data_IF_471555784405
#
_entry.id   IF_471555784405
#
_cell.length_a   1.000
_cell.length_b   1.000
_cell.length_c   1.000
_cell.angle_alpha   90.00
_cell.angle_beta   90.00
_cell.angle_gamma   90.00
#
_symmetry.space_group_name_H-M   'P 1'
#
loop_
_entity.id
_entity.type
_entity.pdbx_description
1 polymer ?
#
# COMPACT_ATOMS: atom_id res chain seq x y z
N UNK A 1 11.50 44.99 38.40
CA UNK A 1 12.79 44.84 37.65
C UNK A 1 12.82 44.48 36.05
N UNK A 2 12.93 45.04 34.99
CA UNK A 2 12.31 45.45 33.78
C UNK A 2 12.95 44.01 32.62
N UNK A 3 13.77 43.64 33.79
CA UNK A 3 14.81 42.17 33.16
C UNK A 3 13.78 40.80 33.48
N UNK A 4 12.99 40.90 34.34
CA UNK A 4 12.23 39.85 34.76
C UNK A 4 11.15 39.74 33.80
N UNK A 5 10.34 40.92 33.29
CA UNK A 5 9.73 41.02 32.29
C UNK A 5 9.72 40.58 30.68
N UNK A 6 11.67 40.99 30.42
CA UNK A 6 11.98 40.67 29.59
C UNK A 6 12.22 39.01 29.39
N UNK A 7 13.20 38.52 30.08
CA UNK A 7 12.82 37.07 30.55
C UNK A 7 11.44 36.37 30.16
N UNK A 8 10.77 36.77 30.72
CA UNK A 8 8.95 35.64 30.60
C UNK A 8 8.53 36.53 29.13
N UNK A 9 9.05 36.89 28.81
CA UNK A 9 8.35 37.28 27.36
C UNK A 9 9.12 36.81 26.38
N UNK A 10 10.92 36.54 26.37
CA UNK A 10 11.59 35.39 25.16
C UNK A 10 10.68 33.82 26.13
N UNK A 11 10.47 33.67 27.18
CA UNK A 11 10.36 32.34 27.31
C UNK A 11 8.87 32.27 26.88
N UNK A 12 8.10 32.76 26.44
CA UNK A 12 6.76 32.87 26.10
C UNK A 12 7.05 32.48 24.20
N UNK A 13 7.67 33.10 23.56
CA UNK A 13 8.51 33.45 22.49
C UNK A 13 8.87 31.84 22.11
N UNK A 14 10.15 31.29 22.65
CA UNK A 14 10.11 30.01 22.71
C UNK A 14 9.31 29.24 22.57
N UNK A 15 8.71 28.91 23.88
CA UNK A 15 7.72 27.94 23.45
C UNK A 15 6.34 27.84 22.62
N UNK A 16 5.82 29.39 21.83
CA UNK A 16 5.17 29.31 20.91
C UNK A 16 6.02 28.56 19.78
N UNK A 17 6.73 29.02 19.86
CA UNK A 17 7.65 28.62 18.47
C UNK A 17 7.97 26.81 18.57
N UNK A 18 8.30 26.10 19.84
CA UNK A 18 8.12 24.97 20.06
C UNK A 18 7.03 23.86 19.44
N UNK A 19 5.82 24.80 20.34
CA UNK A 19 4.43 24.44 20.05
C UNK A 19 4.21 24.08 18.37
N UNK A 20 4.63 25.61 17.52
CA UNK A 20 4.25 25.41 16.41
C UNK A 20 5.33 24.29 15.39
N UNK A 21 6.74 23.90 15.52
CA UNK A 21 7.23 23.32 15.23
C UNK A 21 6.71 21.57 15.83
N UNK A 22 6.37 21.45 16.41
CA UNK A 22 5.81 20.07 16.83
C UNK A 22 4.34 19.84 16.87
N UNK A 23 3.66 20.89 16.24
CA UNK A 23 2.45 20.87 15.23
C UNK A 23 2.72 20.37 13.78
N UNK A 24 3.58 20.95 13.60
CA UNK A 24 3.73 20.35 12.03
C UNK A 24 4.52 18.64 11.79
N UNK A 25 5.04 18.03 13.03
CA UNK A 25 5.12 16.97 12.55
C UNK A 25 4.28 15.60 12.90
N UNK A 26 3.33 15.77 13.15
CA UNK A 26 2.08 15.26 13.25
C UNK A 26 1.08 14.92 11.81
N UNK A 27 1.66 14.43 10.84
CA UNK A 27 0.65 13.93 10.07
C UNK A 27 0.53 12.51 10.05
N UNK A 28 0.27 12.01 11.20
CA UNK A 28 -0.77 10.68 11.31
C UNK A 28 -0.95 9.79 9.44
N UNK A 29 -0.22 9.43 8.78
CA UNK A 29 -0.40 8.29 8.23
C UNK A 29 -1.15 6.96 8.63
N UNK A 30 -2.60 8.01 8.37
CA UNK A 30 -3.65 6.47 8.59
C UNK A 30 -2.65 5.32 8.10
N UNK A 31 -3.14 4.29 9.41
CA UNK A 31 -2.02 3.06 8.77
C UNK A 31 -3.13 1.74 8.01
N UNK A 32 -3.55 2.35 6.90
CA UNK A 32 -4.29 2.00 5.81
C UNK A 32 -4.25 0.00 5.93
N UNK A 33 -4.63 -0.46 6.07
CA UNK A 33 -5.00 -1.93 5.75
C UNK A 33 -4.54 -2.17 4.44
N UNK A 34 -3.30 -2.81 4.56
CA UNK A 34 -3.24 -3.28 2.84
C UNK A 34 -4.03 -3.81 2.07
N UNK A 35 -3.77 -3.93 0.59
CA UNK A 35 -4.60 -4.13 -0.70
C UNK A 35 -4.14 -5.11 -1.52
N UNK A 36 -4.24 -6.24 -1.76
CA UNK A 36 -3.53 -6.90 -2.55
C UNK A 36 -4.76 -7.41 -3.75
N UNK A 37 -3.99 -7.27 -4.58
CA UNK A 37 -5.22 -7.15 -6.38
C UNK A 37 -4.62 -8.53 -6.98
N UNK A 38 -5.80 -9.27 -7.40
CA UNK A 38 -5.50 -10.57 -8.09
C UNK A 38 -6.44 -9.96 -9.79
N UNK A 39 -5.81 -9.96 -10.99
CA UNK A 39 -6.08 -9.95 -12.12
C UNK A 39 -6.60 -11.40 -12.46
N UNK A 40 -7.48 -10.83 -13.62
CA UNK A 40 -8.71 -11.68 -14.56
C UNK A 40 -7.30 -12.49 -15.45
N UNK A 41 -8.36 -13.33 -16.04
CA UNK A 41 -7.30 -14.18 -17.35
C UNK A 41 -6.94 -13.14 -18.74
N UNK A 42 -5.85 -13.15 -18.87
CA UNK A 42 -5.63 -12.58 -20.29
C UNK A 42 -4.99 -11.07 -19.73
N UNK A 43 -4.69 -10.72 -18.55
CA UNK A 43 -4.47 -10.05 -18.25
C UNK A 43 -2.89 -9.67 -17.15
N UNK A 44 -2.40 -8.68 -16.59
CA UNK A 44 -1.19 -8.74 -16.23
C UNK A 44 -1.41 -8.03 -14.35
N UNK A 45 -0.35 -8.35 -13.81
CA UNK A 45 -0.20 -7.52 -12.33
C UNK A 45 -0.35 -5.81 -12.67
N UNK A 46 -0.10 -5.80 -13.44
CA UNK A 46 0.76 -4.12 -14.11
C UNK A 46 0.49 -3.57 -15.33
N UNK A 47 -0.66 -4.16 -16.13
CA UNK A 47 -0.84 -3.02 -17.19
C UNK A 47 -1.25 -1.76 -17.10
N UNK A 48 -0.71 -0.40 -17.46
CA UNK A 48 -0.98 0.60 -16.97
C UNK A 48 -2.23 1.11 -17.13
N UNK A 49 -3.45 0.56 -18.18
CA UNK A 49 -4.63 0.91 -18.61
C UNK A 49 -5.67 -0.12 -17.10
N UNK A 50 -4.79 -1.20 -16.80
CA UNK A 50 -5.83 -2.65 -16.33
C UNK A 50 -5.60 -2.18 -14.74
N UNK A 51 -4.70 -3.37 -14.08
CA UNK A 51 -4.21 -3.47 -12.74
C UNK A 51 -3.62 -2.02 -12.25
N UNK A 52 -2.44 -1.67 -13.14
CA UNK A 52 -1.62 -0.57 -12.93
C UNK A 52 -2.48 1.07 -13.12
N UNK A 53 -3.95 0.83 -13.65
CA UNK A 53 -4.48 2.07 -13.13
C UNK A 53 -5.47 1.75 -11.44
N UNK A 54 -5.79 0.36 -11.83
CA UNK A 54 -6.55 0.38 -9.99
C UNK A 54 -5.82 0.60 -8.79
N UNK A 55 -4.53 0.10 -9.02
CA UNK A 55 -3.10 -0.07 -8.10
C UNK A 55 -2.94 1.78 -7.99
N UNK A 56 -2.38 2.34 -8.62
CA UNK A 56 -2.61 4.19 -8.82
C UNK A 56 -3.62 4.87 -8.00
N UNK A 57 -5.28 4.28 -8.72
CA UNK A 57 -6.34 5.35 -7.96
C UNK A 57 -6.53 4.76 -6.48
N UNK A 58 -6.25 3.45 -5.92
CA UNK A 58 -6.30 3.12 -4.77
C UNK A 58 -5.65 4.16 -4.02
N UNK A 59 -4.22 3.95 -4.03
CA UNK A 59 -2.81 4.52 -3.78
C UNK A 59 -3.13 6.54 -3.48
N UNK A 60 -3.81 6.57 -4.52
CA UNK A 60 -4.04 8.18 -4.64
C UNK A 60 -5.25 8.51 -3.47
N UNK A 61 -6.11 7.68 -3.66
CA UNK A 61 -7.56 7.88 -2.65
C UNK A 61 -7.64 7.38 -1.59
N UNK A 62 -5.65 7.10 -0.60
CA UNK A 62 -5.71 6.26 0.36
C UNK A 62 -4.16 6.88 0.49
N UNK A 63 -3.64 7.60 1.20
CA UNK A 63 -2.28 8.90 0.79
C UNK A 63 -1.56 7.31 1.93
N UNK A 64 -0.50 6.61 1.61
CA UNK A 64 0.33 5.91 2.20
C UNK A 64 -0.13 4.38 2.13
N UNK A 65 -1.36 3.79 1.75
CA UNK A 65 -0.99 2.71 1.85
C UNK A 65 -0.36 1.71 0.56
N UNK A 66 -0.36 0.38 1.72
CA UNK A 66 0.29 -0.09 0.71
C UNK A 66 -0.74 -1.49 -0.36
N UNK A 67 0.51 -1.51 -1.90
CA UNK A 67 -1.08 -2.22 -3.17
C UNK A 67 0.10 -3.26 -3.49
N UNK A 68 -0.46 -4.67 -3.24
CA UNK A 68 0.16 -5.27 -3.82
C UNK A 68 -0.62 -6.21 -5.04
N UNK A 69 0.20 -5.91 -5.94
CA UNK A 69 -0.78 -6.35 -7.35
C UNK A 69 0.18 -8.06 -7.75
N UNK A 70 -0.60 -8.93 -7.80
CA UNK A 70 0.43 -10.07 -7.69
C UNK A 70 -0.13 -10.41 -9.25
N UNK A 71 2.37 -10.60 -9.38
CA UNK A 71 2.15 -11.26 -10.78
C UNK A 71 3.04 -13.05 -10.58
N UNK A 72 2.52 -13.29 -11.79
CA UNK A 72 2.63 -14.97 -11.47
C UNK A 72 3.62 -15.21 -12.46
N UNK A 73 4.77 -15.42 -11.93
CA UNK A 73 5.84 -15.57 -13.17
C UNK A 73 7.20 -14.41 -12.77
N UNK A 74 7.92 -14.83 -13.64
CA UNK A 74 9.25 -13.60 -13.48
C UNK A 74 9.05 -12.67 -14.20
N UNK A 75 8.06 -12.03 -15.36
CA UNK A 75 8.02 -10.67 -16.05
C UNK A 75 6.17 -11.10 -16.47
N UNK A 76 6.24 -9.81 -16.95
CA UNK A 76 4.65 -9.64 -17.49
C UNK A 76 3.98 -10.54 -18.56
N UNK A 77 5.12 -10.96 -19.40
CA UNK A 77 4.31 -11.65 -20.61
C UNK A 77 3.89 -13.14 -19.72
N UNK A 78 4.68 -13.64 -19.18
CA UNK A 78 4.81 -14.97 -18.01
C UNK A 78 3.50 -14.94 -17.03
N UNK A 79 3.57 -13.46 -17.11
CA UNK A 79 1.80 -13.11 -15.89
C UNK A 79 0.78 -13.45 -17.17
N UNK A 80 0.72 -12.94 -18.32
CA UNK A 80 -0.21 -13.03 -18.88
C UNK A 80 -0.43 -14.15 -19.29
N UNK A 81 0.61 -15.07 -19.94
CA UNK A 81 0.41 -16.61 -20.37
C UNK A 81 -0.58 -17.67 -19.16
N UNK A 82 0.10 -17.24 -18.04
CA UNK A 82 -0.17 -18.13 -17.01
C UNK A 82 -1.55 -17.91 -16.48
N UNK A 83 -1.95 -16.78 -16.53
CA UNK A 83 -3.54 -16.06 -16.86
C UNK A 83 -4.46 -16.97 -17.47
N UNK A 84 -3.76 -17.78 -18.88
CA UNK A 84 -4.54 -18.87 -19.90
C UNK A 84 -4.29 -19.99 -19.32
N UNK A 85 -2.78 -20.43 -19.16
CA UNK A 85 -1.97 -21.80 -19.72
C UNK A 85 -2.11 -22.29 -17.94
N UNK A 86 -1.57 -21.44 -17.04
CA UNK A 86 -1.22 -21.79 -15.74
C UNK A 86 -2.11 -23.05 -14.92
N UNK A 87 -1.28 -23.79 -14.25
CA UNK A 87 -1.88 -24.75 -13.35
C UNK A 87 -2.34 -24.15 -11.86
N UNK A 88 -3.49 -23.47 -11.79
CA UNK A 88 -4.05 -22.90 -10.19
C UNK A 88 -3.63 -23.28 -9.21
N UNK A 89 -3.48 -24.31 -9.04
CA UNK A 89 -2.92 -24.91 -7.71
C UNK A 89 -1.35 -24.49 -7.34
N UNK A 90 -0.82 -24.23 -8.14
CA UNK A 90 0.50 -24.09 -8.18
C UNK A 90 0.81 -22.72 -8.31
N UNK A 91 -0.02 -21.81 -8.97
CA UNK A 91 -0.24 -20.60 -8.69
C UNK A 91 -0.62 -20.02 -7.48
N UNK A 92 -1.86 -20.69 -6.66
CA UNK A 92 -2.06 -20.47 -5.56
C UNK A 92 -1.07 -20.87 -4.80
N UNK A 93 -0.36 -21.77 -4.43
CA UNK A 93 0.74 -22.26 -4.03
C UNK A 93 1.98 -20.99 -4.26
N UNK A 94 2.87 -21.11 -5.09
CA UNK A 94 3.43 -19.90 -5.23
C UNK A 94 2.92 -18.03 -4.83
N UNK A 95 1.83 -17.74 -4.88
CA UNK A 95 1.11 -16.30 -4.85
C UNK A 95 1.26 -16.68 -2.84
N UNK A 96 0.69 -17.34 -2.36
CA UNK A 96 0.59 -17.79 -1.27
C UNK A 96 1.64 -17.62 -0.07
N UNK A 97 2.60 -18.05 -0.69
CA UNK A 97 4.03 -18.00 -0.32
C UNK A 97 4.87 -17.10 -0.49
N UNK A 98 4.68 -16.19 -1.91
CA UNK A 98 5.04 -14.44 -1.54
C UNK A 98 4.36 -13.53 -0.86
N UNK A 99 2.94 -14.00 -0.55
CA UNK A 99 2.63 -13.10 0.70
C UNK A 99 2.62 -13.34 2.36
N UNK A 100 3.05 -14.04 2.03
CA UNK A 100 3.74 -14.92 3.62
C UNK A 100 4.92 -14.34 3.67
N UNK A 101 5.73 -14.00 2.99
CA UNK A 101 6.78 -13.69 2.91
C UNK A 101 7.09 -12.16 3.24
N UNK A 102 6.04 -11.38 2.72
CA UNK A 102 5.86 -10.00 2.59
C UNK A 102 5.78 -9.17 3.69
N UNK A 103 6.49 -8.75 4.67
CA UNK A 103 6.40 -8.44 6.07
C UNK A 103 5.42 -7.09 5.97
N UNK A 104 4.82 -6.49 4.81
CA UNK A 104 3.83 -5.43 4.72
C UNK A 104 2.58 -6.15 5.39
N UNK A 105 2.35 -7.07 4.28
CA UNK A 105 1.16 -8.21 4.24
C UNK A 105 1.41 -9.11 5.17
N UNK A 106 1.83 -8.98 6.59
CA UNK A 106 2.26 -10.03 7.93
C UNK A 106 0.66 -9.69 8.88
N UNK A 107 0.42 -8.56 8.68
CA UNK A 107 -0.79 -8.28 9.87
C UNK A 107 -2.15 -8.12 9.35
N UNK A 108 -2.10 -9.05 8.13
CA UNK A 108 -3.95 -8.84 7.12
C UNK A 108 -3.55 -7.92 6.57
N UNK A 109 -4.10 -8.30 5.08
CA UNK A 109 -4.41 -7.28 3.84
C UNK A 109 -5.82 -7.63 3.94
N UNK A 110 -6.61 -6.49 3.12
CA UNK A 110 -8.05 -6.79 2.26
C UNK A 110 -7.35 -7.62 1.27
N UNK A 111 -8.53 -8.07 0.41
CA UNK A 111 -8.02 -8.28 -1.13
C UNK A 111 -9.14 -8.10 -2.19
N UNK A 112 -8.95 -8.30 -3.68
CA UNK A 112 -9.65 -7.91 -4.48
C UNK A 112 -9.25 -8.64 -5.80
N UNK A 113 -10.35 -9.43 -5.95
CA UNK A 113 -9.71 -9.85 -7.46
C UNK A 113 -10.96 -9.66 -8.61
N UNK A 114 -10.15 -9.91 -9.95
CA UNK A 114 -11.19 -9.38 -10.59
C UNK A 114 -11.81 -10.53 -12.09
N UNK A 115 -12.56 -10.81 -11.97
CA UNK A 115 -13.12 -12.00 -12.87
C UNK A 115 -12.09 -13.31 -12.20
N UNK A 116 -11.90 -14.26 -12.94
CA UNK A 116 -11.00 -15.70 -12.19
C UNK A 116 -10.00 -15.08 -10.91
N UNK A 117 -9.82 -13.96 -10.38
CA UNK A 117 -8.65 -14.01 -9.49
C UNK A 117 -9.67 -13.55 -8.43
N UNK A 118 -10.87 -13.40 -8.30
CA UNK A 118 -12.03 -13.25 -7.70
C UNK A 118 -12.19 -14.83 -6.78
N UNK A 119 -12.19 -15.82 -7.66
CA UNK A 119 -12.02 -17.19 -7.20
C UNK A 119 -10.57 -17.80 -6.63
N UNK A 120 -9.67 -17.23 -7.31
CA UNK A 120 -8.38 -17.74 -6.67
C UNK A 120 -7.82 -17.25 -5.43
N UNK A 121 -8.69 -16.15 -4.89
CA UNK A 121 -8.49 -15.65 -3.17
C UNK A 121 -9.50 -16.05 -2.43
N UNK A 122 -10.42 -17.19 -3.18
CA UNK A 122 -11.08 -18.06 -1.87
C UNK A 122 -10.24 -18.96 -1.27
#
# INVERSE_FOLDING_TARGET
>A
GMVVRAASAVFCFVLIFVCFVSARTHQETEDYVPVVLWHGMGDTCCFPWSMGHIKRLIEKELDGVYVYSVMVGDNIIEDEIHGFLGNVNDQIGQVAATIAADPNLSRGFNAVGFSQGGQFLR
#
